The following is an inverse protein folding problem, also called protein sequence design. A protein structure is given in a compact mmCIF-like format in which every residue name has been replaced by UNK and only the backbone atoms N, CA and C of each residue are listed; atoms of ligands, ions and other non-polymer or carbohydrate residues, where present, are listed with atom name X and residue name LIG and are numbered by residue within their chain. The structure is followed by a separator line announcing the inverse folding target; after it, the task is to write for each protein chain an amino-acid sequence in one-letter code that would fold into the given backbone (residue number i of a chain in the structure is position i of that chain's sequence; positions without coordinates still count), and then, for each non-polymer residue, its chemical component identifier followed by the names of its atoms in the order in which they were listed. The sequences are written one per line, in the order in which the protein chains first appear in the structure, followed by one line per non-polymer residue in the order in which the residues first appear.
data_IF_384421947947
#
_entry.id   IF_384421947947
#
_cell.length_a   1.000
_cell.length_b   1.000
_cell.length_c   1.000
_cell.angle_alpha   90.00
_cell.angle_beta   90.00
_cell.angle_gamma   90.00
#
_symmetry.space_group_name_H-M   'P 1'
#
loop_
_entity.id
_entity.type
_entity.pdbx_description
1 polymer ?
#
# COMPACT_ATOMS: atom_id res chain seq x y z
N UNK A 1 11.37 -2.96 32.41
CA UNK A 1 10.45 -2.98 30.84
C UNK A 1 11.93 -2.67 29.34
N UNK A 2 11.67 -3.43 29.10
CA UNK A 2 12.64 -2.87 27.91
C UNK A 2 11.95 -2.13 26.44
N UNK A 3 12.52 -1.41 25.94
CA UNK A 3 12.09 -0.54 25.22
C UNK A 3 10.85 -0.92 24.00
N UNK A 4 10.54 -2.04 23.79
CA UNK A 4 9.32 -2.53 22.87
C UNK A 4 7.88 -2.05 24.06
N UNK A 5 8.63 -2.91 25.35
CA UNK A 5 7.40 -2.75 25.92
C UNK A 5 6.87 -1.14 26.53
N UNK A 6 8.34 -0.27 26.67
CA UNK A 6 7.52 1.39 26.84
C UNK A 6 7.09 1.79 25.61
N UNK A 7 7.18 1.27 24.32
CA UNK A 7 6.77 1.88 23.03
C UNK A 7 5.07 1.47 23.49
N UNK A 8 5.23 0.29 23.51
CA UNK A 8 3.61 -0.49 23.43
C UNK A 8 2.89 0.13 24.72
N UNK A 9 3.46 0.21 25.75
CA UNK A 9 2.51 0.55 26.98
C UNK A 9 2.32 2.35 26.67
N UNK A 10 3.51 3.09 26.05
CA UNK A 10 3.18 4.45 25.76
C UNK A 10 1.79 4.89 24.61
N UNK A 11 1.85 3.74 23.75
CA UNK A 11 1.14 3.93 22.71
C UNK A 11 -0.16 3.18 23.17
N UNK A 12 -0.41 2.53 24.28
CA UNK A 12 -1.79 2.21 24.73
C UNK A 12 -2.25 3.28 25.46
N UNK A 13 -1.51 3.41 26.38
CA UNK A 13 -2.20 5.04 27.55
C UNK A 13 -2.35 6.17 26.80
N UNK A 14 -1.65 6.74 25.28
CA UNK A 14 -1.75 7.85 24.66
C UNK A 14 -3.51 7.61 23.87
N UNK A 15 -3.82 6.07 23.13
CA UNK A 15 -4.98 5.75 22.55
C UNK A 15 -6.30 5.99 23.62
N UNK A 16 -5.76 5.31 24.76
CA UNK A 16 -6.62 5.41 25.71
C UNK A 16 -7.10 7.49 25.95
N UNK A 17 -6.22 7.66 26.90
CA UNK A 17 -6.01 9.03 27.21
C UNK A 17 -6.61 10.02 25.81
N UNK A 18 -6.46 9.69 24.70
CA UNK A 18 -7.08 10.64 23.72
C UNK A 18 -8.41 10.48 22.97
N UNK A 19 -8.50 9.08 23.84
CA UNK A 19 -10.46 8.65 23.18
C UNK A 19 -10.31 8.06 21.75
N UNK A 20 -9.10 7.29 21.33
CA UNK A 20 -9.24 7.35 20.18
C UNK A 20 -9.31 5.67 19.58
N UNK A 21 -10.90 5.67 18.85
CA UNK A 21 -11.84 4.81 18.28
C UNK A 21 -10.52 3.26 17.72
N UNK A 22 -9.59 3.32 18.54
CA UNK A 22 -8.85 1.82 17.36
C UNK A 22 -9.31 0.62 18.45
N UNK A 23 -9.14 -0.72 17.59
CA UNK A 23 -9.45 -1.84 17.54
C UNK A 23 -8.57 -2.58 18.08
N UNK A 24 -7.42 -2.47 17.41
CA UNK A 24 -6.08 -3.15 18.07
C UNK A 24 -4.50 -2.23 17.72
N UNK A 25 -3.90 -2.65 18.55
CA UNK A 25 -2.24 -2.69 18.21
C UNK A 25 -1.18 -4.24 18.11
N UNK A 26 -0.59 -3.60 17.20
CA UNK A 26 0.05 -4.89 17.09
C UNK A 26 1.83 -5.02 16.84
N UNK A 27 2.32 -5.04 17.78
CA UNK A 27 3.93 -4.60 17.77
C UNK A 27 4.78 -5.95 17.91
N UNK A 28 5.85 -6.05 16.74
CA UNK A 28 6.36 -6.85 16.07
C UNK A 28 8.09 -6.71 16.24
N UNK A 29 8.71 -7.60 17.00
CA UNK A 29 10.41 -7.16 17.16
C UNK A 29 10.86 -8.48 16.17
N UNK A 30 12.21 -8.36 15.97
CA UNK A 30 12.99 -9.00 15.25
C UNK A 30 13.43 -10.27 16.02
N UNK A 31 13.21 -9.99 17.14
CA UNK A 31 14.15 -11.17 18.32
C UNK A 31 12.37 -12.08 18.66
N UNK A 32 11.32 -11.66 17.33
CA UNK A 32 10.11 -12.63 17.82
C UNK A 32 9.47 -12.23 18.90
N UNK A 33 9.57 -11.35 19.72
CA UNK A 33 8.97 -10.58 20.91
C UNK A 33 7.71 -9.96 20.24
N UNK A 34 6.43 -10.27 20.65
CA UNK A 34 5.63 -9.95 20.39
C UNK A 34 3.94 -9.54 21.10
N UNK A 35 3.60 -7.82 20.78
CA UNK A 35 2.61 -7.36 21.97
C UNK A 35 1.39 -6.88 21.16
N UNK A 36 0.34 -7.61 21.59
CA UNK A 36 -0.81 -7.31 21.27
C UNK A 36 -1.75 -6.91 21.98
N UNK A 37 -2.50 -5.25 21.83
CA UNK A 37 -3.37 -5.02 22.65
C UNK A 37 -5.22 -4.93 21.60
N UNK A 38 -6.22 -5.65 21.91
CA UNK A 38 -7.24 -5.43 21.49
C UNK A 38 -8.46 -5.00 22.24
N UNK A 39 -8.98 -3.77 21.88
CA UNK A 39 -10.12 -3.09 22.22
C UNK A 39 -11.47 -3.46 21.06
N UNK A 40 -11.62 -4.41 20.83
CA UNK A 40 -12.30 -5.19 20.35
C UNK A 40 -12.09 -6.63 19.84
N UNK A 41 -13.39 -6.80 19.12
CA UNK A 41 -13.04 -8.13 18.53
C UNK A 41 -12.11 -8.52 17.19
N UNK A 42 -11.11 -9.30 17.57
CA UNK A 42 -10.30 -9.35 15.96
C UNK A 42 -10.59 -10.11 15.08
N UNK A 43 -11.64 -9.10 14.45
CA UNK A 43 -12.05 -9.51 13.03
C UNK A 43 -11.59 -8.45 11.86
N UNK A 44 -11.57 -9.13 10.79
CA UNK A 44 -11.33 -8.41 9.28
C UNK A 44 -12.30 -7.20 8.89
N UNK A 45 -11.66 -6.20 8.99
CA UNK A 45 -11.92 -4.64 8.64
C UNK A 45 -11.18 -4.61 7.13
N UNK A 46 -11.87 -3.62 6.39
CA UNK A 46 -11.35 -3.14 5.57
C UNK A 46 -10.32 -2.14 5.98
N UNK A 47 -9.20 -2.47 5.32
CA UNK A 47 -7.47 -1.67 5.41
C UNK A 47 -7.38 -0.38 4.58
N UNK A 48 -8.64 -0.23 3.77
CA UNK A 48 -8.29 1.22 2.80
C UNK A 48 -7.18 0.80 2.38
N UNK A 49 -6.75 2.25 1.61
CA UNK A 49 -5.63 2.48 1.25
C UNK A 49 -4.14 1.73 1.65
N UNK A 50 -3.99 1.23 2.50
CA UNK A 50 -3.11 -0.04 3.15
C UNK A 50 -2.72 -1.38 2.53
N UNK A 51 -3.73 -1.02 1.47
CA UNK A 51 -4.20 -2.57 0.70
C UNK A 51 -3.39 -1.81 -1.12
N UNK A 52 -2.52 -0.96 -1.17
CA UNK A 52 -2.02 -0.67 -2.29
C UNK A 52 -0.56 -1.56 -2.13
N UNK A 53 0.02 -1.51 -0.66
CA UNK A 53 1.52 -1.47 -0.94
C UNK A 53 1.22 -3.42 -1.47
N UNK A 54 -0.04 -3.78 -0.82
CA UNK A 54 -0.05 -5.57 -1.70
C UNK A 54 0.05 -5.77 -3.44
N UNK A 55 -0.31 -4.74 -3.43
CA UNK A 55 -0.31 -4.59 -5.55
C UNK A 55 1.10 -3.97 -5.39
N UNK A 56 2.02 -3.56 -4.75
CA UNK A 56 3.49 -3.26 -5.17
C UNK A 56 4.17 -4.49 -5.04
N UNK A 57 3.80 -5.59 -3.77
CA UNK A 57 4.62 -6.56 -3.87
C UNK A 57 4.44 -7.53 -4.63
N UNK A 58 3.14 -7.28 -5.36
CA UNK A 58 2.47 -8.57 -6.54
C UNK A 58 3.74 -7.72 -7.94
N UNK A 59 3.76 -6.73 -8.35
CA UNK A 59 4.46 -5.91 -9.31
C UNK A 59 5.63 -6.22 -9.06
N UNK A 60 6.28 -6.53 -7.51
CA UNK A 60 8.06 -6.79 -7.20
C UNK A 60 7.83 -8.41 -7.40
N UNK A 61 7.07 -9.59 -7.54
CA UNK A 61 7.13 -10.36 -8.04
C UNK A 61 6.99 -10.84 -9.11
N UNK A 62 6.16 -10.06 -9.94
CA UNK A 62 6.25 -9.95 -11.26
C UNK A 62 7.22 -9.34 -12.13
N UNK A 63 8.00 -8.92 -11.60
CA UNK A 63 9.49 -7.93 -12.14
C UNK A 63 10.60 -9.14 -11.58
N UNK A 64 10.66 -10.12 -10.54
CA UNK A 64 11.11 -11.02 -10.08
C UNK A 64 11.08 -12.28 -11.32
N UNK A 65 9.82 -12.62 -11.48
CA UNK A 65 9.85 -13.68 -12.37
C UNK A 65 10.18 -13.58 -13.53
N UNK A 66 10.16 -12.13 -14.31
CA UNK A 66 10.56 -11.41 -15.87
C UNK A 66 9.48 -11.42 -16.80
N UNK A 67 8.19 -11.14 -15.95
CA UNK A 67 7.04 -10.56 -16.33
C UNK A 67 6.68 -9.51 -17.38
N UNK A 68 7.23 -8.11 -16.45
CA UNK A 68 7.49 -6.99 -17.04
C UNK A 68 8.65 -6.22 -15.68
N UNK A 69 8.79 -5.46 -16.43
CA UNK A 69 10.16 -3.98 -16.17
C UNK A 69 9.11 -3.15 -15.68
N UNK A 70 9.85 -2.19 -14.80
CA UNK A 70 9.42 -0.70 -13.97
C UNK A 70 8.80 0.09 -15.01
N UNK A 71 9.89 0.12 -16.27
CA UNK A 71 9.95 1.13 -17.15
C UNK A 71 9.22 0.37 -18.43
N UNK A 72 8.82 -0.49 -18.31
CA UNK A 72 7.18 -1.16 -19.14
C UNK A 72 6.40 0.17 -19.44
N UNK A 73 6.11 0.42 -20.73
CA UNK A 73 4.94 1.31 -20.70
C UNK A 73 3.48 0.35 -20.43
N UNK A 74 2.73 1.07 -19.43
CA UNK A 74 1.91 0.50 -19.48
C UNK A 74 0.68 0.42 -20.80
N UNK A 75 0.60 1.23 -21.34
CA UNK A 75 -0.21 1.32 -22.48
C UNK A 75 0.37 -0.23 -23.59
N UNK A 76 1.31 -0.66 -23.40
CA UNK A 76 2.10 -2.18 -23.97
C UNK A 76 0.83 -3.43 -23.48
N UNK A 77 0.68 -3.35 -22.67
CA UNK A 77 -0.17 -4.35 -21.68
C UNK A 77 -1.70 -4.04 -22.61
N UNK A 78 -2.05 -3.08 -23.06
CA UNK A 78 -3.64 -2.62 -23.16
C UNK A 78 -3.49 -2.76 -24.59
N UNK A 79 -2.89 -3.02 -25.65
CA UNK A 79 -2.55 -2.93 -27.32
C UNK A 79 -4.44 -2.48 -27.93
N UNK A 80 -5.78 -3.34 -27.21
CA UNK A 80 -6.62 -3.37 -27.64
C UNK A 80 -7.31 -1.91 -27.30
N UNK A 81 -6.69 -1.02 -26.99
CA UNK A 81 -7.17 0.40 -26.09
C UNK A 81 -6.16 1.34 -26.65
N UNK A 82 -4.56 1.47 -27.19
CA UNK A 82 -4.12 2.23 -27.79
C UNK A 82 -4.96 3.08 -29.05
N UNK A 83 -5.99 2.37 -29.48
CA UNK A 83 -6.57 3.85 -30.65
C UNK A 83 -7.24 4.74 -29.71
N UNK A 84 -7.69 4.37 -28.67
CA UNK A 84 -8.55 5.54 -27.97
C UNK A 84 -7.65 6.17 -26.59
N UNK A 85 -6.03 5.83 -26.00
CA UNK A 85 -5.22 6.38 -25.60
C UNK A 85 -5.33 7.64 -25.81
N UNK A 86 -5.42 8.68 -24.74
CA UNK A 86 -4.75 10.33 -25.34
C UNK A 86 -3.22 10.12 -24.86
N UNK A 87 -3.02 11.18 -25.79
CA UNK A 87 -1.45 11.55 -26.32
C UNK A 87 -0.61 11.33 -24.73
N UNK A 88 0.56 10.99 -24.89
CA UNK A 88 1.43 10.81 -23.85
C UNK A 88 1.09 10.13 -23.20
N UNK A 89 -0.16 8.76 -23.11
CA UNK A 89 -0.40 7.97 -22.26
C UNK A 89 0.72 6.38 -22.23
N UNK A 90 1.30 6.99 -23.73
CA UNK A 90 2.66 5.47 -24.34
C UNK A 90 4.36 6.29 -22.87
N UNK A 91 3.90 7.09 -22.66
CA UNK A 91 4.97 7.70 -21.81
C UNK A 91 5.00 7.58 -20.20
N UNK A 92 3.73 6.65 -19.78
CA UNK A 92 3.60 6.10 -18.24
C UNK A 92 4.34 4.92 -17.85
N UNK A 93 4.70 4.43 -17.14
CA UNK A 93 5.35 3.50 -16.77
C UNK A 93 5.14 3.18 -15.44
N UNK A 94 5.38 1.67 -15.50
CA UNK A 94 4.57 1.00 -14.78
C UNK A 94 5.10 1.50 -13.43
N UNK A 95 6.51 2.13 -13.00
CA UNK A 95 6.84 2.84 -12.25
C UNK A 95 6.31 4.05 -12.22
N UNK A 96 6.04 5.07 -12.66
CA UNK A 96 4.98 6.16 -12.84
C UNK A 96 4.31 5.69 -11.73
N UNK A 97 3.27 4.30 -12.22
CA UNK A 97 1.98 4.04 -11.42
C UNK A 97 2.16 4.01 -10.01
N UNK A 98 3.30 3.06 -9.52
CA UNK A 98 3.78 2.97 -8.39
C UNK A 98 4.02 4.22 -7.51
N UNK A 99 4.57 5.28 -7.98
CA UNK A 99 5.08 6.46 -7.52
C UNK A 99 3.93 7.43 -7.51
N UNK A 100 2.51 7.23 -7.82
CA UNK A 100 1.68 7.61 -8.17
C UNK A 100 1.92 9.19 -9.10
N UNK A 101 2.84 9.09 -9.82
CA UNK A 101 3.23 10.03 -10.88
C UNK A 101 2.78 9.74 -12.14
N UNK A 102 1.74 9.10 -11.93
CA UNK A 102 1.68 9.50 -14.11
C UNK A 102 0.89 10.32 -15.00
N UNK A 103 0.92 11.44 -14.55
CA UNK A 103 0.63 12.81 -15.04
C UNK A 103 -0.84 12.52 -15.41
N UNK A 104 -2.26 12.20 -14.63
CA UNK A 104 -3.61 12.30 -15.04
C UNK A 104 -3.46 12.57 -13.63
N UNK A 105 -4.61 13.69 -14.35
CA UNK A 105 -4.78 14.17 -12.72
C UNK A 105 -6.67 13.38 -12.40
N UNK A 106 -6.58 12.05 -12.69
CA UNK A 106 -7.45 10.93 -12.43
C UNK A 106 -7.39 10.21 -10.71
N UNK A 107 -8.26 10.91 -9.58
CA UNK A 107 -8.12 10.45 -8.21
C UNK A 107 -8.71 8.98 -7.80
N UNK A 108 -9.88 8.96 -8.84
CA UNK A 108 -11.26 7.71 -8.81
C UNK A 108 -11.69 7.47 -9.34
N UNK A 109 -12.20 6.43 -10.06
CA UNK A 109 -13.29 6.49 -10.58
C UNK A 109 -14.86 6.67 -10.50
N UNK A 110 -15.24 6.99 -11.17
CA UNK A 110 -16.94 7.10 -10.73
C UNK A 110 -17.78 5.81 -10.06
N UNK A 111 -18.41 5.85 -9.04
CA UNK A 111 -19.61 5.09 -8.62
C UNK A 111 -20.58 3.84 -9.36
N UNK A 112 -21.03 4.79 -10.11
CA UNK A 112 -22.07 4.74 -11.05
C UNK A 112 -22.09 3.95 -12.43
N UNK A 113 -20.52 3.61 -12.75
CA UNK A 113 -20.94 3.57 -14.16
C UNK A 113 -20.74 2.00 -13.91
N UNK A 114 -21.72 1.26 -14.10
CA UNK A 114 -21.83 -0.45 -14.49
C UNK A 114 -21.12 -0.89 -15.38
N UNK A 115 -21.07 -0.04 -16.61
CA UNK A 115 -20.52 -0.91 -18.22
C UNK A 115 -19.38 -0.16 -18.20
N UNK A 116 -18.70 0.53 -18.09
CA UNK A 116 -17.17 1.15 -18.45
C UNK A 116 -16.03 0.42 -17.97
N UNK A 117 -15.25 0.05 -18.33
CA UNK A 117 -14.12 -0.08 -18.30
C UNK A 117 -12.94 0.97 -17.78
N UNK A 118 -12.55 0.50 -16.18
CA UNK A 118 -11.85 1.78 -15.57
C UNK A 118 -10.24 1.92 -16.48
N UNK A 119 -10.12 0.99 -16.71
CA UNK A 119 -8.78 0.76 -17.66
C UNK A 119 -8.89 1.77 -18.63
N UNK A 120 -9.82 1.27 -19.75
CA UNK A 120 -9.93 2.49 -20.63
C UNK A 120 -10.31 3.99 -19.94
N UNK A 121 -11.27 4.07 -19.30
CA UNK A 121 -11.29 5.48 -18.57
C UNK A 121 -10.11 6.13 -18.20
N UNK A 122 -9.21 5.18 -17.57
CA UNK A 122 -7.57 5.61 -17.38
C UNK A 122 -7.06 6.17 -18.53
N UNK A 123 -6.65 5.25 -19.34
CA UNK A 123 -6.04 5.38 -20.57
C UNK A 123 -6.49 6.87 -21.34
N UNK A 124 -7.73 6.64 -21.59
CA UNK A 124 -8.45 8.09 -22.43
C UNK A 124 -8.14 9.10 -21.27
N UNK A 125 -8.26 9.45 -20.70
CA UNK A 125 -7.99 10.54 -19.55
C UNK A 125 -6.39 11.44 -19.94
N UNK A 126 -6.26 12.90 -20.20
CA UNK A 126 -5.47 13.67 -20.81
C UNK A 126 -4.51 13.80 -19.81
N UNK A 127 -3.37 13.77 -19.92
CA UNK A 127 -2.13 14.58 -19.34
C UNK A 127 -2.85 15.49 -18.27
N UNK A 128 -2.00 16.04 -17.76
CA UNK A 128 -2.45 17.64 -16.81
C UNK A 128 -0.55 17.67 -16.34
N UNK A 129 0.31 17.02 -16.42
CA UNK A 129 1.42 16.87 -16.36
C UNK A 129 2.69 15.74 -16.98
N UNK A 130 3.83 16.17 -17.04
CA UNK A 130 4.61 15.07 -17.54
C UNK A 130 4.88 13.90 -16.48
N UNK A 131 4.35 12.36 -16.97
CA UNK A 131 4.70 11.36 -16.52
C UNK A 131 6.00 11.66 -15.89
N UNK A 132 6.01 10.87 -14.23
CA UNK A 132 7.27 11.17 -13.33
C UNK A 132 7.83 12.18 -12.54
N UNK A 133 6.61 13.30 -12.79
CA UNK A 133 7.39 14.90 -12.80
C UNK A 133 6.64 15.07 -11.61
N UNK A 134 5.35 14.57 -11.24
CA UNK A 134 4.64 15.43 -9.93
C UNK A 134 3.81 13.91 -9.48
N UNK A 135 4.00 14.07 -8.05
CA UNK A 135 3.25 13.19 -7.11
C UNK A 135 1.47 13.96 -7.74
N UNK A 136 0.96 12.76 -7.45
CA UNK A 136 -0.96 12.62 -7.90
C UNK A 136 -1.08 11.34 -6.56
N UNK A 137 -1.58 11.66 -5.90
CA UNK A 137 -2.75 10.60 -5.31
C UNK A 137 -3.28 9.77 -6.22
N UNK A 138 -3.33 8.82 -6.31
CA UNK A 138 -4.68 8.55 -7.44
C UNK A 138 -4.49 6.93 -6.94
N UNK A 139 -6.27 6.80 -6.92
CA UNK A 139 -6.52 5.22 -6.82
C UNK A 139 -7.03 4.67 -7.89
N UNK A 140 -6.79 5.13 -8.75
CA UNK A 140 -6.51 4.78 -10.53
C UNK A 140 -4.94 4.19 -10.89
N UNK A 141 -4.22 4.83 -10.34
CA UNK A 141 -2.71 3.84 -10.20
C UNK A 141 -2.34 2.76 -10.08
N UNK A 142 -3.49 2.46 -8.05
CA UNK A 142 -3.27 1.20 -7.72
C UNK A 142 -4.05 -0.07 -8.69
N UNK A 143 -5.29 0.83 -9.42
CA UNK A 143 -6.20 -0.32 -9.73
C UNK A 143 -5.22 -0.70 -11.14
N UNK A 144 -4.88 0.54 -11.85
CA UNK A 144 -4.08 0.00 -13.36
C UNK A 144 -2.79 -0.56 -12.82
N UNK A 145 -2.72 -0.95 -12.08
CA UNK A 145 -1.58 -1.66 -11.64
C UNK A 145 -1.68 -3.81 -11.60
N UNK A 146 -3.07 -3.32 -10.62
CA UNK A 146 -3.75 -4.55 -10.80
C UNK A 146 -4.34 -5.15 -11.69
N UNK A 147 -4.67 -4.42 -13.02
CA UNK A 147 -5.18 -4.88 -14.37
C UNK A 147 -3.89 -4.81 -15.18
N UNK A 148 -2.64 -4.52 -14.90
CA UNK A 148 -1.30 -4.89 -15.96
C UNK A 148 -0.81 -6.08 -15.32
N UNK A 149 -1.25 -6.62 -14.55
CA UNK A 149 -0.94 -7.60 -13.19
C UNK A 149 -2.03 -9.09 -14.13
N UNK A 150 -3.31 -9.02 -13.85
CA UNK A 150 -4.02 -9.48 -14.73
C UNK A 150 -3.68 -9.96 -16.49
N UNK A 151 -3.01 -8.52 -17.00
CA UNK A 151 -2.36 -8.82 -18.45
C UNK A 151 -1.04 -9.85 -18.41
N UNK A 152 0.11 -9.52 -17.47
CA UNK A 152 0.72 -10.51 -17.43
C UNK A 152 0.60 -11.91 -17.08
N UNK A 153 -0.16 -12.02 -15.91
CA UNK A 153 -0.53 -13.37 -15.50
C UNK A 153 -1.59 -14.24 -15.78
N UNK A 154 -2.72 -13.52 -16.30
CA UNK A 154 -3.89 -14.40 -16.65
C UNK A 154 -4.96 -14.65 -15.14
N UNK A 155 -4.34 -14.15 -13.90
CA UNK A 155 -5.10 -14.09 -13.21
C UNK A 155 -5.41 -12.87 -12.51
N UNK A 156 -7.05 -12.52 -11.54
CA UNK A 156 -6.67 -11.23 -10.77
C UNK A 156 -6.00 -11.16 -10.13
N UNK A 157 -5.53 -9.98 -9.84
CA UNK A 157 -4.88 -9.51 -8.75
C UNK A 157 -5.17 -10.06 -7.40
N UNK A 158 -6.10 -10.15 -6.84
CA UNK A 158 -6.04 -11.31 -5.59
C UNK A 158 -5.76 -12.51 -5.79
N UNK A 159 -6.14 -13.23 -6.61
CA UNK A 159 -5.92 -14.64 -7.31
C UNK A 159 -4.25 -14.51 -7.19
N UNK A 160 -3.81 -13.83 -8.03
CA UNK A 160 -2.34 -14.12 -8.49
C UNK A 160 -1.99 -14.25 -6.89
N UNK A 161 -2.40 -13.53 -6.06
CA UNK A 161 -1.57 -12.71 -4.70
C UNK A 161 -1.93 -14.10 -3.48
N UNK A 162 -2.61 -15.06 -3.64
CA UNK A 162 -3.33 -16.39 -2.54
C UNK A 162 -1.76 -16.77 -2.66
N UNK A 163 -1.28 -17.43 -3.96
CA UNK A 163 -0.80 -18.40 -3.47
C UNK A 163 0.75 -18.11 -3.27
N UNK A 164 0.61 -17.14 -3.18
CA UNK A 164 2.51 -16.11 -3.53
C UNK A 164 2.71 -15.49 -2.39
N UNK A 165 1.60 -14.70 -1.73
CA UNK A 165 1.89 -14.23 -0.43
C UNK A 165 1.15 -14.19 0.45
N UNK A 166 -0.85 -14.61 0.28
CA UNK A 166 -1.27 -14.47 1.44
C UNK A 166 -1.19 -15.50 2.26
N UNK A 167 -1.36 -16.87 1.45
CA UNK A 167 -1.15 -18.32 2.14
C UNK A 167 0.16 -18.04 2.55
N UNK A 168 1.28 -17.73 2.56
CA UNK A 168 2.51 -17.81 3.10
C UNK A 168 2.61 -16.73 4.49
N UNK A 169 2.16 -15.79 4.07
CA UNK A 169 1.66 -15.09 5.17
C UNK A 169 0.78 -15.43 6.26
N UNK A 170 -0.28 -16.85 6.12
CA UNK A 170 -1.30 -17.69 6.92
C UNK A 170 -2.32 -16.59 6.93
N UNK A 171 -2.35 -15.84 5.72
CA UNK A 171 -3.97 -14.60 5.38
C UNK A 171 -4.48 -15.70 4.44
N UNK A 172 -5.54 -16.65 5.22
CA UNK A 172 -6.52 -17.64 4.64
C UNK A 172 -7.79 -16.70 3.82
N UNK A 173 -8.24 -17.36 2.48
CA UNK A 173 -9.18 -16.76 2.06
C UNK A 173 -9.17 -15.30 2.46
N UNK A 174 -8.19 -14.76 1.57
CA UNK A 174 -8.88 -12.64 1.86
C UNK A 174 -10.33 -12.48 0.72
N UNK A 175 -10.37 -11.15 1.47
CA UNK A 175 -11.82 -10.64 0.59
C UNK A 175 -11.11 -9.41 0.30
N UNK A 176 -11.01 -9.19 -0.75
CA UNK A 176 -10.93 -7.88 -1.76
C UNK A 176 -12.03 -7.70 -2.38
N UNK A 177 -12.47 -6.01 -2.40
CA UNK A 177 -13.61 -5.62 -2.94
C UNK A 177 -12.84 -5.61 -4.66
N UNK A 178 -13.84 -5.95 -6.01
CA UNK A 178 -13.83 -5.38 -7.21
C UNK A 178 -14.87 -4.62 -8.11
N UNK A 179 -14.26 -4.38 -9.02
CA UNK A 179 -15.17 -3.54 -10.06
C UNK A 179 -16.15 -4.44 -10.43
N UNK A 180 -17.20 -3.38 -10.87
CA UNK A 180 -18.39 -4.06 -11.55
C UNK A 180 -17.99 -4.94 -12.68
N UNK A 181 -16.92 -5.21 -13.41
CA UNK A 181 -16.76 -5.79 -14.16
C UNK A 181 -15.46 -7.42 -13.95
N UNK A 182 -15.75 -7.50 -12.30
CA UNK A 182 -14.67 -8.33 -11.88
C UNK A 182 -13.63 -8.24 -11.78
N UNK A 183 -12.80 -7.32 -12.00
CA UNK A 183 -11.35 -6.85 -11.70
C UNK A 183 -11.03 -6.44 -10.30
N UNK A 184 -9.90 -6.85 -9.32
CA UNK A 184 -9.53 -6.58 -7.89
C UNK A 184 -9.17 -4.91 -7.91
N UNK A 185 -9.93 -4.08 -7.25
CA UNK A 185 -10.00 -2.68 -7.08
C UNK A 185 -8.31 -2.23 -6.87
N UNK A 186 -7.63 -3.18 -5.74
CA UNK A 186 -6.25 -3.10 -5.60
C UNK A 186 -6.00 -1.68 -4.71
N UNK A 187 -6.89 -0.55 -4.94
CA UNK A 187 -6.61 0.31 -4.31
C UNK A 187 -6.59 0.99 -2.64
N UNK A 188 -8.38 -0.20 -2.79
CA UNK A 188 -9.08 -0.23 -1.29
C UNK A 188 -10.29 -1.50 -1.41
N UNK A 189 -10.32 -2.12 -0.09
CA UNK A 189 -11.17 -3.49 -0.24
C UNK A 189 -10.82 -4.40 0.19
N UNK A 190 -9.31 -4.56 1.10
CA UNK A 190 -8.99 -5.69 1.28
C UNK A 190 -9.43 -5.92 2.62
N UNK A 191 -9.74 -6.58 2.91
CA UNK A 191 -10.24 -6.71 4.58
C UNK A 191 -9.40 -7.58 5.21
N UNK A 192 -8.44 -7.25 6.21
CA UNK A 192 -7.72 -7.87 7.18
C UNK A 192 -7.59 -7.36 8.65
N UNK A 193 -6.94 -8.61 9.53
CA UNK A 193 -7.34 -8.67 11.04
C UNK A 193 -6.01 -7.43 10.99
N UNK A 194 -5.33 -6.90 12.33
CA UNK A 194 -4.67 -5.88 12.85
C UNK A 194 -3.15 -7.27 12.65
N UNK A 195 -3.86 -8.09 12.84
CA UNK A 195 -2.19 -9.17 13.10
C UNK A 195 -1.92 -9.20 11.48
N UNK A 196 -2.80 -9.76 10.93
CA UNK A 196 -2.86 -10.20 9.42
C UNK A 196 -1.92 -9.16 8.66
N UNK A 197 -2.27 -7.27 9.15
CA UNK A 197 -1.80 -6.58 8.96
C UNK A 197 -0.28 -6.12 9.04
N UNK A 198 -0.20 -6.85 10.42
CA UNK A 198 1.13 -6.43 10.78
C UNK A 198 2.23 -7.50 10.55
N UNK A 199 1.61 -8.68 9.64
CA UNK A 199 2.58 -9.65 8.84
C UNK A 199 3.48 -9.22 7.44
N UNK A 200 2.32 -8.16 6.58
CA UNK A 200 2.73 -7.18 5.49
C UNK A 200 4.12 -6.87 6.25
N UNK A 201 3.78 -6.02 7.40
CA UNK A 201 5.40 -5.13 7.84
C UNK A 201 6.53 -6.01 8.40
N UNK A 202 5.80 -7.41 8.66
CA UNK A 202 7.68 -8.40 9.24
C UNK A 202 7.99 -8.50 7.66
N UNK A 203 7.39 -8.90 6.93
CA UNK A 203 7.54 -8.76 5.66
C UNK A 203 8.35 -8.23 4.74
N UNK A 204 8.13 -7.17 4.64
CA UNK A 204 9.02 -5.84 4.05
C UNK A 204 10.02 -5.27 4.97
N UNK A 205 10.12 -5.77 6.74
CA UNK A 205 10.90 -5.52 7.39
C UNK A 205 12.04 -6.49 7.10
N UNK A 206 12.02 -8.19 7.22
CA UNK A 206 12.99 -8.77 6.54
C UNK A 206 13.22 -9.07 4.78
N UNK A 207 13.21 -7.91 4.00
CA UNK A 207 13.77 -7.87 2.48
C UNK A 207 12.83 -8.63 1.68
N UNK A 208 11.19 -8.73 1.95
CA UNK A 208 10.51 -9.38 0.91
C UNK A 208 10.90 -11.12 1.35
N UNK A 209 11.03 -11.88 2.77
CA UNK A 209 11.13 -13.05 3.21
C UNK A 209 10.04 -12.83 4.32
N UNK A 210 9.38 -13.95 4.75
CA UNK A 210 8.43 -14.52 5.86
C UNK A 210 8.57 -15.78 6.17
N UNK A 211 9.06 -15.77 7.41
CA UNK A 211 9.31 -17.38 7.76
C UNK A 211 10.43 -18.04 6.97
N UNK A 212 11.20 -17.80 6.97
CA UNK A 212 12.57 -18.26 5.79
C UNK A 212 12.46 -18.56 4.40
N UNK A 213 10.96 -17.92 3.68
CA UNK A 213 10.91 -18.00 2.61
C UNK A 213 10.86 -16.40 2.37
N UNK A 214 11.49 -16.47 0.90
CA UNK A 214 11.18 -15.71 -0.07
C UNK A 214 10.03 -15.55 -0.32
N UNK A 215 9.88 -14.51 -0.86
CA UNK A 215 8.48 -13.51 -1.52
C UNK A 215 8.10 -13.18 -2.77
N UNK A 216 9.77 -11.80 -2.32
CA UNK A 216 9.89 -11.15 -3.07
C UNK A 216 11.51 -10.45 -3.04
N UNK A 217 12.18 -10.31 -3.83
CA UNK A 217 13.83 -10.09 -3.98
C UNK A 217 13.82 -8.57 -2.85
N UNK A 218 14.69 -8.83 -2.35
CA UNK A 218 14.86 -7.52 -1.19
C UNK A 218 15.07 -6.02 -2.29
N UNK A 219 15.93 -6.60 -3.40
CA UNK A 219 16.24 -5.87 -4.41
C UNK A 219 15.29 -4.50 -4.93
N UNK A 220 13.70 -5.24 -5.01
CA UNK A 220 12.73 -4.54 -4.76
C UNK A 220 12.26 -3.69 -3.72
N UNK A 221 11.76 -5.00 -2.44
CA UNK A 221 12.04 -3.77 -1.50
C UNK A 221 12.87 -2.65 -1.12
N UNK A 222 14.34 -2.88 -0.96
CA UNK A 222 15.09 -1.64 -0.91
C UNK A 222 14.78 -0.71 -2.13
N UNK A 223 14.51 -0.94 -3.19
CA UNK A 223 14.01 0.04 -4.32
C UNK A 223 12.60 0.31 -3.97
N UNK A 224 11.85 -0.29 -3.96
CA UNK A 224 10.28 0.33 -3.12
C UNK A 224 10.37 1.61 -2.07
N UNK A 225 11.42 1.51 -1.35
CA UNK A 225 11.93 2.59 -0.40
C UNK A 225 13.02 3.38 0.08
N UNK A 226 13.51 3.18 -1.43
CA UNK A 226 14.74 4.60 -1.62
C UNK A 226 14.48 4.93 -3.02
N UNK A 227 13.24 4.52 -3.85
CA UNK A 227 13.30 5.46 -4.82
C UNK A 227 11.88 5.65 -5.15
N UNK A 228 12.07 7.07 -4.13
CA UNK A 228 10.93 8.12 -3.83
C UNK A 228 10.39 8.87 -4.86
N UNK A 229 9.33 9.91 -5.08
CA UNK A 229 8.98 11.18 -5.16
C UNK A 229 8.71 11.98 -3.98
N UNK A 230 8.80 13.08 -4.61
CA UNK A 230 9.19 14.07 -3.60
C UNK A 230 6.93 13.88 -3.09
N UNK A 231 6.42 13.64 -1.92
CA UNK A 231 5.40 14.12 -2.12
C UNK A 231 4.40 15.71 -0.91
N UNK A 232 5.81 16.50 -0.70
CA UNK A 232 5.35 17.24 0.60
C UNK A 232 4.05 18.55 0.09
N UNK A 233 4.72 18.80 -1.68
CA UNK A 233 3.79 20.16 -1.67
C UNK A 233 2.32 20.17 -1.94
N UNK A 234 1.64 19.03 -1.95
CA UNK A 234 0.37 18.41 -2.48
C UNK A 234 -0.55 18.64 -2.11
N UNK A 235 -0.74 18.09 -0.91
CA UNK A 235 -2.05 18.64 0.20
C UNK A 235 -1.96 18.76 1.68
N UNK A 236 -2.66 19.72 1.97
CA UNK A 236 -2.84 20.36 3.00
C UNK A 236 -3.47 19.12 4.44
N UNK A 237 -4.21 18.17 3.39
CA UNK A 237 -4.75 16.92 3.85
C UNK A 237 -3.78 15.12 4.47
N UNK A 238 -2.09 15.57 3.94
CA UNK A 238 -1.68 14.46 4.41
C UNK A 238 -0.61 14.76 5.74
N UNK A 239 -0.58 14.22 6.62
CA UNK A 239 0.44 14.11 7.46
C UNK A 239 2.04 14.81 7.03
N UNK A 240 1.76 16.28 7.73
CA UNK A 240 3.63 16.78 7.76
C UNK A 240 4.25 16.04 7.81
N UNK A 241 4.62 15.04 8.48
CA UNK A 241 5.42 13.79 8.68
C UNK A 241 5.48 12.91 7.32
N UNK A 242 4.57 13.14 6.34
CA UNK A 242 4.79 12.36 4.90
C UNK A 242 5.64 12.97 4.07
N UNK A 243 6.44 12.62 3.82
CA UNK A 243 7.94 13.61 3.22
C UNK A 243 7.74 13.14 1.67
N UNK A 244 7.98 11.84 1.56
CA UNK A 244 8.01 10.87 0.46
C UNK A 244 7.23 9.83 0.25
N UNK A 245 7.00 9.51 -1.20
CA UNK A 245 6.66 8.12 -1.49
C UNK A 245 7.14 7.21 -2.66
N UNK A 246 7.01 6.22 -2.35
CA UNK A 246 7.72 5.14 -2.76
C UNK A 246 6.93 4.09 -3.88
N UNK A 247 6.97 2.99 -3.91
CA UNK A 247 6.57 1.89 -4.67
C UNK A 247 4.80 1.48 -3.93
N UNK A 248 3.96 2.51 -3.63
CA UNK A 248 2.67 2.83 -2.93
C UNK A 248 2.90 2.61 -1.38
N UNK A 249 3.81 3.10 -0.86
CA UNK A 249 4.43 3.02 0.29
C UNK A 249 4.88 4.74 0.41
N UNK A 250 4.63 5.04 1.90
CA UNK A 250 4.82 6.13 2.40
C UNK A 250 6.31 5.91 2.89
N UNK A 251 7.16 7.67 2.70
CA UNK A 251 8.19 6.89 3.59
C UNK A 251 9.04 8.46 3.65
N UNK A 252 9.80 8.49 5.31
CA UNK A 252 10.27 9.28 5.90
C UNK A 252 11.62 8.71 5.86
N UNK A 253 12.56 9.57 5.06
CA UNK A 253 13.93 9.03 4.78
C UNK A 253 14.78 9.78 5.60
N UNK A 254 14.27 10.93 6.64
CA UNK A 254 14.99 11.82 7.45
C UNK A 254 15.41 10.54 8.63
N UNK A 255 14.30 10.05 9.25
CA UNK A 255 13.94 9.12 9.65
C UNK A 255 14.08 7.44 10.02
N UNK A 256 14.12 7.18 8.58
CA UNK A 256 14.87 5.47 8.21
C UNK A 256 12.80 5.12 8.47
N UNK A 257 12.23 5.38 8.26
CA UNK A 257 11.29 4.58 8.32
C UNK A 257 10.33 4.54 7.10
N UNK A 258 9.04 3.78 7.00
CA UNK A 258 8.29 4.02 5.95
C UNK A 258 6.57 2.91 6.32
N UNK A 259 5.96 3.09 5.70
CA UNK A 259 4.47 2.77 6.32
C UNK A 259 3.17 2.72 5.03
N UNK A 260 2.51 1.44 4.97
CA UNK A 260 1.49 1.31 4.53
C UNK A 260 0.31 2.34 5.18
N UNK A 261 -0.50 3.24 4.57
CA UNK A 261 -1.76 4.02 5.35
C UNK A 261 -2.89 3.64 4.83
N UNK A 262 -3.72 3.62 5.77
CA UNK A 262 -5.24 3.43 5.11
C UNK A 262 -6.06 4.53 5.84
N UNK A 263 -7.22 5.03 5.26
CA UNK A 263 -8.31 5.79 5.69
C UNK A 263 -8.55 5.49 7.11
N UNK A 264 -9.01 6.47 8.18
CA UNK A 264 -9.77 6.31 9.48
C UNK A 264 -8.47 5.78 10.09
N UNK A 265 -7.06 5.46 9.80
CA UNK A 265 -6.32 4.92 10.64
C UNK A 265 -5.63 4.12 10.84
N UNK A 266 -5.77 3.22 9.72
CA UNK A 266 -4.89 1.80 9.53
C UNK A 266 -3.36 1.89 8.84
N UNK A 267 -2.77 1.38 9.73
CA UNK A 267 -1.01 1.56 9.61
C UNK A 267 -0.54 0.33 9.56
N UNK A 268 0.43 0.18 9.09
CA UNK A 268 1.35 -0.55 8.67
C UNK A 268 2.99 -0.20 8.84
N UNK A 269 3.77 0.01 10.28
CA UNK A 269 4.52 1.13 10.13
C UNK A 269 5.62 0.25 10.58
N UNK A 270 7.14 0.83 9.49
CA UNK A 270 7.97 -0.26 9.32
C UNK A 270 9.33 0.52 10.13
N UNK A 271 9.97 0.22 11.44
CA UNK A 271 11.20 1.05 11.70
C UNK A 271 12.23 0.05 11.64
N UNK A 272 13.00 0.16 10.60
CA UNK A 272 14.39 -1.10 10.60
C UNK A 272 15.27 -1.02 11.44
N UNK A 273 15.54 0.39 11.82
CA UNK A 273 16.87 0.69 13.32
C UNK A 273 15.86 -0.01 14.66
N UNK A 274 14.88 0.21 14.38
CA UNK A 274 14.54 -0.50 15.89
C UNK A 274 14.24 -2.29 15.77
N UNK A 275 14.38 -2.56 14.74
CA UNK A 275 13.53 -3.61 14.07
C UNK A 275 12.19 -3.91 14.69
N UNK A 276 11.71 -2.96 14.18
CA UNK A 276 10.01 -2.81 14.85
C UNK A 276 9.00 -2.77 13.60
N UNK A 277 8.03 -3.20 14.12
CA UNK A 277 6.72 -3.52 13.38
C UNK A 277 5.26 -2.81 14.32
N UNK A 278 4.83 -1.65 13.70
CA UNK A 278 3.90 -1.26 14.23
C UNK A 278 2.80 -1.48 13.47
N UNK A 279 1.62 -2.26 13.86
CA UNK A 279 0.09 -2.39 12.95
C UNK A 279 -0.74 -1.54 13.30
N UNK A 280 -1.90 -0.53 13.48
CA UNK A 280 -3.14 -0.29 13.64
C UNK A 280 -3.80 -0.67 13.06
N UNK A 281 -5.10 -1.11 13.33
CA UNK A 281 -6.48 -0.66 13.04
C UNK A 281 -7.40 -0.16 13.55
N UNK A 282 -8.27 0.71 12.99
CA UNK A 282 -8.95 2.15 14.09
C UNK A 282 -10.47 2.36 13.07
N UNK A 283 -11.32 3.34 13.71
CA UNK A 283 -12.10 3.78 12.62
C UNK A 283 -12.08 5.07 13.47
N UNK A 284 -11.32 6.32 13.21
CA UNK A 284 -11.14 7.84 13.00
C UNK A 284 -12.09 8.70 12.71
N UNK A 285 -13.19 9.30 13.25
CA UNK A 285 -14.15 9.61 12.69
C UNK A 285 -14.13 11.03 13.36
N UNK A 286 -13.41 12.63 13.08
CA UNK A 286 -13.05 12.22 11.25
C UNK A 286 -11.74 11.54 11.42
N UNK A 287 -11.20 11.66 10.46
CA UNK A 287 -10.00 11.43 9.78
C UNK A 287 -8.62 12.16 10.33
N UNK A 288 -8.44 11.11 11.25
CA UNK A 288 -7.15 12.29 12.01
C UNK A 288 -5.36 11.78 11.59
N UNK A 289 -4.58 12.26 11.80
CA UNK A 289 -3.39 11.42 11.54
C UNK A 289 -2.80 11.20 13.55
N UNK A 290 -3.74 11.10 14.67
CA UNK A 290 -3.41 11.23 15.71
C UNK A 290 -2.82 9.95 15.93
N UNK A 291 -2.75 9.10 15.60
CA UNK A 291 -2.49 7.50 15.94
C UNK A 291 -0.63 8.09 14.89
N UNK A 292 -0.26 8.57 14.03
CA UNK A 292 0.94 8.55 13.85
C UNK A 292 1.88 8.84 14.15
N UNK A 293 0.97 10.42 14.64
CA UNK A 293 1.99 11.65 15.61
C UNK A 293 2.22 10.86 16.70
N UNK A 294 1.66 10.44 17.49
CA UNK A 294 1.59 9.46 18.69
C UNK A 294 2.70 8.39 18.28
N UNK A 295 2.98 7.59 17.38
CA UNK A 295 3.75 6.46 17.25
C UNK A 295 5.10 7.35 17.47
N UNK A 296 4.90 8.88 16.13
CA UNK A 296 6.36 9.21 15.90
C UNK A 296 7.45 9.95 16.80
N UNK A 297 6.21 10.24 18.36
CA UNK A 297 6.83 10.32 19.16
C UNK A 297 7.28 9.48 20.22
N UNK A 298 6.67 8.25 20.06
CA UNK A 298 7.51 7.46 21.18
C UNK A 298 8.74 6.52 20.40
N UNK A 299 9.05 6.73 19.05
CA UNK A 299 10.14 5.94 18.52
C UNK A 299 11.21 6.74 18.79
#
# INVERSE_FOLDING_TARGET
MNRMEKIFSGLKTEIEQQGLNVFGIVLYSSENEKYINLWSENKRRNIFSAAKTFVSIAIGICVDEGRLTLEDSILEFFPEYKPYASSGTEKITVRNLLQMASGKAIHRFPKDISDTDYALLFLRESLTTEPGTVFYYSNACSYMLGRVIEKVTGNTLCDYLIPRVFNKLGILNPEWSTCPQGHTIGATGLALTTEELARLGVLLMNGGSYNGQNIVSNGYIKSMTTDCICAKELHSEYPKSMADYGYHIWVNGERNIYWAWGKQGQYCIVVPWLNLVISVTARLEPDSNAILDTIMKLI
#
